data_IF_241924413920
#
_entry.id   IF_241924413920
#
_cell.length_a   1.000
_cell.length_b   1.000
_cell.length_c   1.000
_cell.angle_alpha   90.00
_cell.angle_beta   90.00
_cell.angle_gamma   90.00
#
_symmetry.space_group_name_H-M   'P 1'
#
loop_
_entity.id
_entity.type
_entity.pdbx_description
1 polymer ?
#
# COMPACT_ATOMS: atom_id res chain seq x y z
N UNK A 1 -1.86 -2.58 -10.62
CA UNK A 1 -1.88 -1.38 -10.47
C UNK A 1 -3.25 -0.85 -9.67
N UNK A 2 -2.86 0.77 -8.80
CA UNK A 2 -4.21 1.23 -8.11
C UNK A 2 -4.27 2.25 -8.55
N UNK A 3 -5.53 2.70 -8.68
CA UNK A 3 -6.32 4.12 -8.48
C UNK A 3 -5.98 4.83 -7.17
N UNK A 4 -5.65 5.96 -7.24
CA UNK A 4 -5.78 7.77 -6.23
C UNK A 4 -6.52 8.12 -6.56
N UNK A 5 -7.47 8.50 -6.05
CA UNK A 5 -8.42 9.51 -5.97
C UNK A 5 -7.46 11.21 -5.20
N UNK A 6 -6.67 12.12 -5.92
CA UNK A 6 -6.41 13.88 -5.63
C UNK A 6 -7.80 14.42 -4.90
N UNK A 7 -7.36 15.02 -4.04
CA UNK A 7 -8.24 16.45 -3.49
C UNK A 7 -8.89 17.06 -4.79
N UNK A 8 -8.21 17.88 -5.69
CA UNK A 8 -8.30 18.11 -7.00
C UNK A 8 -9.33 17.28 -7.86
N UNK A 9 -9.82 16.67 -7.67
CA UNK A 9 -10.57 15.95 -8.19
C UNK A 9 -10.25 15.13 -9.45
N UNK A 10 -8.62 15.16 -9.41
CA UNK A 10 -8.19 13.94 -10.24
C UNK A 10 -7.92 12.60 -9.86
N UNK A 11 -7.63 11.60 -10.85
CA UNK A 11 -6.73 10.37 -10.69
C UNK A 11 -6.03 10.44 -10.98
N UNK A 12 -5.10 9.52 -10.10
CA UNK A 12 -3.78 9.72 -9.84
C UNK A 12 -3.68 7.37 -10.20
N UNK A 13 -2.81 7.16 -11.24
CA UNK A 13 -2.70 5.62 -11.19
C UNK A 13 -1.11 5.42 -11.32
N UNK A 14 -1.21 4.21 -10.20
CA UNK A 14 0.01 3.80 -9.88
C UNK A 14 -0.39 2.29 -10.65
N UNK A 15 1.20 2.28 -11.09
CA UNK A 15 1.26 0.82 -12.03
C UNK A 15 2.25 0.07 -11.57
N UNK A 16 3.00 -1.24 -11.11
CA UNK A 16 3.88 -2.01 -11.16
C UNK A 16 3.79 -2.81 -12.40
N UNK A 17 5.14 -2.49 -12.63
CA UNK A 17 5.26 -3.57 -14.46
C UNK A 17 6.73 -4.66 -13.23
N UNK A 18 6.15 -6.25 -13.67
CA UNK A 18 6.69 -7.16 -13.31
C UNK A 18 7.21 -7.84 -14.45
N UNK A 19 8.52 -7.89 -14.91
CA UNK A 19 9.31 -8.82 -15.69
C UNK A 19 9.68 -9.82 -14.87
N UNK A 20 9.55 -10.96 -16.21
CA UNK A 20 10.11 -12.38 -15.55
C UNK A 20 11.71 -12.20 -15.44
N UNK A 21 12.78 -11.64 -16.60
CA UNK A 21 13.57 -11.38 -15.78
C UNK A 21 14.26 -10.16 -15.47
N UNK A 22 15.38 -9.60 -15.45
CA UNK A 22 15.53 -8.13 -14.78
C UNK A 22 14.94 -7.01 -15.85
N UNK A 23 14.28 -6.14 -15.00
CA UNK A 23 13.05 -4.98 -15.72
C UNK A 23 14.29 -4.40 -16.50
N UNK A 24 14.11 -4.16 -17.80
CA UNK A 24 14.94 -3.47 -18.84
C UNK A 24 15.00 -1.31 -18.70
N UNK A 25 15.71 -0.91 -18.80
CA UNK A 25 15.58 0.27 -18.75
C UNK A 25 15.02 0.84 -19.79
N UNK A 26 13.54 1.66 -19.36
CA UNK A 26 12.80 2.24 -20.53
C UNK A 26 12.70 3.78 -19.65
N UNK A 27 13.13 4.23 -20.95
CA UNK A 27 12.65 5.98 -20.61
C UNK A 27 11.50 6.85 -20.45
N UNK A 28 11.31 7.28 -19.25
CA UNK A 28 10.36 8.10 -19.20
C UNK A 28 9.20 8.78 -20.29
N UNK A 29 10.36 9.04 -21.42
CA UNK A 29 9.43 9.68 -22.48
C UNK A 29 8.97 8.61 -23.40
N UNK A 30 9.49 7.86 -23.43
CA UNK A 30 9.11 6.50 -24.17
C UNK A 30 7.18 5.95 -23.67
N UNK A 31 7.63 5.73 -22.17
CA UNK A 31 6.12 5.84 -21.66
C UNK A 31 5.09 6.68 -21.41
N UNK A 32 5.69 8.07 -21.48
CA UNK A 32 4.67 9.14 -21.44
C UNK A 32 4.14 9.05 -23.39
N UNK A 33 4.86 9.13 -23.91
CA UNK A 33 4.25 8.89 -25.38
C UNK A 33 3.51 7.68 -25.43
N UNK A 34 2.71 6.47 -25.02
CA UNK A 34 2.44 5.25 -24.89
C UNK A 34 1.56 5.85 -24.11
N UNK A 35 1.10 6.36 -23.28
CA UNK A 35 0.70 6.46 -22.04
C UNK A 35 -0.52 8.23 -22.48
N UNK A 36 -0.12 8.77 -23.08
CA UNK A 36 -0.74 9.86 -23.63
C UNK A 36 -2.33 10.75 -22.66
N UNK A 37 -2.20 10.33 -21.37
CA UNK A 37 -3.39 10.50 -20.43
C UNK A 37 -2.94 11.44 -19.38
N UNK A 38 -1.67 12.03 -19.56
CA UNK A 38 -1.20 13.11 -18.78
C UNK A 38 0.54 13.06 -17.93
N UNK A 39 0.71 13.38 -17.58
CA UNK A 39 1.98 13.32 -16.80
C UNK A 39 2.88 11.40 -16.40
N UNK A 40 3.38 11.65 -16.50
CA UNK A 40 4.47 10.22 -16.12
C UNK A 40 5.57 10.40 -15.63
N UNK A 41 5.98 9.19 -14.31
CA UNK A 41 6.70 8.93 -13.86
C UNK A 41 7.69 7.67 -13.81
N UNK A 42 8.14 7.42 -14.20
CA UNK A 42 8.82 5.77 -14.33
C UNK A 42 10.47 5.74 -13.17
N UNK A 43 10.31 4.66 -12.77
CA UNK A 43 11.82 4.41 -11.62
C UNK A 43 11.75 2.82 -11.36
N UNK A 44 12.85 2.26 -11.07
CA UNK A 44 12.59 1.49 -10.68
C UNK A 44 12.35 1.19 -9.00
N UNK A 45 11.80 -0.37 -8.80
CA UNK A 45 11.80 -0.28 -7.39
C UNK A 45 13.18 -1.00 -6.54
N UNK A 46 14.09 -0.68 -6.39
CA UNK A 46 15.07 -1.00 -5.17
C UNK A 46 14.65 -1.42 -3.93
N UNK A 47 15.10 -1.83 -2.85
CA UNK A 47 15.12 -2.51 -1.76
C UNK A 47 13.76 -2.19 -1.59
N UNK A 48 12.53 -2.22 -1.29
CA UNK A 48 11.30 -2.26 -0.72
C UNK A 48 10.85 -3.34 -0.57
N UNK A 49 10.90 -3.87 0.88
CA UNK A 49 10.53 -5.05 1.48
C UNK A 49 9.25 -5.85 1.03
N UNK A 50 8.22 -4.81 1.16
CA UNK A 50 6.77 -4.95 0.74
C UNK A 50 6.34 -3.69 0.14
N UNK A 51 6.21 -4.37 -2.00
CA UNK A 51 5.38 -3.59 -2.47
C UNK A 51 4.04 -3.49 -2.48
N UNK A 52 3.22 -4.30 -1.47
CA UNK A 52 2.33 -4.14 -1.33
C UNK A 52 1.65 -3.30 -0.22
N UNK A 53 2.58 -2.52 0.82
CA UNK A 53 2.71 -1.84 1.94
C UNK A 53 2.45 -0.61 1.20
N UNK A 54 3.64 -0.17 0.58
CA UNK A 54 4.09 0.69 -0.51
C UNK A 54 3.04 0.99 -1.19
N UNK A 55 2.33 0.42 -2.11
CA UNK A 55 1.23 0.71 -2.66
C UNK A 55 -0.19 0.98 -1.64
N UNK A 56 -0.34 0.67 -0.80
CA UNK A 56 -1.48 0.47 -0.18
C UNK A 56 -1.74 1.86 1.06
N UNK A 57 -0.28 2.62 1.29
CA UNK A 57 -0.02 3.76 1.95
C UNK A 57 -1.02 4.51 1.10
N UNK A 58 -0.78 5.14 -0.31
CA UNK A 58 -1.37 5.94 -1.24
C UNK A 58 -2.96 5.99 -1.13
N UNK A 59 -3.92 4.26 -0.64
CA UNK A 59 -4.90 4.16 -1.61
C UNK A 59 -6.11 4.76 -0.14
N UNK A 60 -5.57 4.21 0.84
CA UNK A 60 -6.91 4.46 1.96
C UNK A 60 -6.00 5.95 2.52
N UNK A 61 -5.07 6.43 3.00
CA UNK A 61 -4.64 7.20 3.69
C UNK A 61 -4.55 8.41 2.69
N UNK A 62 -4.78 9.93 3.39
CA UNK A 62 -4.64 10.94 2.52
C UNK A 62 -3.38 11.74 3.57
N UNK A 63 -2.62 12.75 3.46
CA UNK A 63 -1.54 13.58 4.21
C UNK A 63 -2.15 14.98 4.28
N UNK A 64 -1.50 15.09 5.88
CA UNK A 64 -2.36 16.19 6.84
C UNK A 64 -2.51 17.17 5.77
N UNK A 65 -1.35 17.16 4.81
CA UNK A 65 -1.04 18.69 4.17
C UNK A 65 -2.40 18.94 2.93
N UNK A 66 -3.10 17.80 2.47
CA UNK A 66 -3.61 17.22 1.73
C UNK A 66 -4.92 17.28 2.04
N UNK A 67 -5.41 16.71 3.07
CA UNK A 67 -6.26 17.16 4.05
C UNK A 67 -6.50 18.70 4.29
N UNK A 68 -5.47 19.29 4.51
CA UNK A 68 -5.64 21.08 4.69
C UNK A 68 -6.09 21.92 3.50
N UNK A 69 -5.57 21.11 2.09
CA UNK A 69 -5.69 22.20 1.18
C UNK A 69 -7.12 21.72 0.55
N UNK A 70 -7.69 20.24 1.18
CA UNK A 70 -9.00 19.78 0.86
C UNK A 70 -9.76 20.69 1.49
N UNK A 71 -9.61 21.40 2.58
CA UNK A 71 -10.61 22.10 3.42
C UNK A 71 -11.06 20.65 3.90
N UNK A 72 -10.46 19.87 4.32
CA UNK A 72 -10.90 18.27 5.36
C UNK A 72 -10.85 18.97 6.55
N UNK A 73 -11.88 18.84 7.34
CA UNK A 73 -12.18 18.76 8.97
C UNK A 73 -11.11 17.91 9.57
N UNK A 74 -10.32 18.53 10.06
CA UNK A 74 -9.37 16.96 10.88
C UNK A 74 -9.39 17.43 12.72
N UNK A 75 -10.56 18.00 13.17
CA UNK A 75 -10.41 18.01 14.23
C UNK A 75 -10.83 16.80 14.84
N UNK A 76 -11.57 15.69 14.48
CA UNK A 76 -11.76 14.37 14.81
C UNK A 76 -11.14 13.08 14.28
N UNK A 77 -9.99 13.79 13.61
CA UNK A 77 -9.04 12.37 12.51
C UNK A 77 -8.44 11.67 13.25
N UNK A 78 -8.26 10.50 12.60
CA UNK A 78 -7.26 9.57 13.65
C UNK A 78 -6.03 9.77 12.73
N UNK A 79 -5.04 10.40 13.18
CA UNK A 79 -3.74 10.53 12.49
C UNK A 79 -3.08 9.85 13.15
N UNK A 80 -2.08 9.39 11.85
CA UNK A 80 -1.03 8.80 12.39
C UNK A 80 0.56 8.95 11.60
N UNK A 81 1.60 8.64 12.38
CA UNK A 81 2.98 9.03 11.29
C UNK A 81 3.34 7.68 10.90
N UNK A 82 3.53 8.25 9.54
CA UNK A 82 4.09 6.65 8.67
C UNK A 82 4.75 7.32 8.14
N UNK A 83 5.96 6.28 7.28
CA UNK A 83 7.30 6.51 6.48
C UNK A 83 6.98 6.20 5.08
N UNK A 84 6.40 7.74 4.79
CA UNK A 84 6.41 7.69 3.27
C UNK A 84 7.46 8.36 2.40
N UNK A 85 7.56 7.63 0.93
CA UNK A 85 8.57 8.04 0.14
C UNK A 85 8.84 9.45 -0.17
N UNK A 86 9.89 10.41 -0.53
CA UNK A 86 9.34 11.77 -0.93
C UNK A 86 9.80 11.29 -2.27
N UNK A 87 10.16 12.34 -2.83
CA UNK A 87 9.91 12.31 -4.95
C UNK A 87 10.75 11.98 -5.11
N UNK A 88 12.38 11.56 -4.57
CA UNK A 88 13.48 10.73 -4.46
C UNK A 88 14.07 9.41 -4.35
N UNK A 89 12.48 8.98 -3.62
CA UNK A 89 12.66 7.82 -2.84
C UNK A 89 12.67 7.47 -1.45
N UNK A 90 13.41 8.28 -1.02
CA UNK A 90 13.84 8.52 0.76
C UNK A 90 12.66 7.93 1.45
N UNK A 91 12.70 7.42 2.45
CA UNK A 91 11.49 7.55 3.27
C UNK A 91 11.63 8.91 4.54
N UNK A 92 10.67 9.76 4.66
CA UNK A 92 10.65 10.52 5.43
C UNK A 92 9.15 10.20 6.11
N UNK A 93 9.08 10.63 7.63
CA UNK A 93 8.09 10.96 8.44
C UNK A 93 6.96 11.70 7.60
N UNK A 94 5.84 11.28 7.74
CA UNK A 94 4.69 11.98 7.01
C UNK A 94 3.68 11.91 8.32
N UNK A 95 2.70 12.62 8.26
CA UNK A 95 1.20 12.85 9.12
C UNK A 95 -0.04 12.62 8.11
N UNK A 96 -0.31 11.36 8.77
CA UNK A 96 -1.25 11.14 7.54
C UNK A 96 -2.77 10.86 8.38
N UNK A 97 -3.92 10.86 7.58
CA UNK A 97 -5.11 10.85 8.19
C UNK A 97 -5.94 9.39 7.37
N UNK A 98 -5.86 8.36 8.54
CA UNK A 98 -6.25 7.02 8.21
C UNK A 98 -7.69 6.77 7.40
N UNK A 99 -7.32 5.92 6.67
CA UNK A 99 -8.97 6.24 6.04
C UNK A 99 -9.31 7.34 4.86
N UNK A 100 -8.97 8.38 5.20
CA UNK A 100 -9.58 10.14 4.75
C UNK A 100 -9.04 9.61 3.32
N UNK A 101 -8.75 8.98 2.55
CA UNK A 101 -9.03 9.02 0.71
C UNK A 101 -10.16 8.25 0.72
N UNK A 102 -10.85 7.63 1.55
CA UNK A 102 -11.72 6.62 1.04
C UNK A 102 -13.00 6.97 0.57
N UNK A 103 -13.76 8.20 1.55
CA UNK A 103 -14.58 8.61 0.63
C UNK A 103 -14.66 9.43 -0.23
N UNK A 104 -13.54 9.41 -1.13
CA UNK A 104 -13.39 10.03 -2.51
C UNK A 104 -13.47 8.88 -3.71
N UNK A 105 -13.59 7.46 -2.80
CA UNK A 105 -13.91 6.86 -4.35
C UNK A 105 -15.63 6.94 -4.39
N UNK A 106 -15.62 6.50 -5.71
CA UNK A 106 -17.05 6.06 -5.87
C UNK A 106 -17.67 5.00 -5.45
N UNK A 107 -19.03 4.64 -5.07
CA UNK A 107 -18.92 3.23 -4.57
C UNK A 107 -19.04 1.96 -6.11
N UNK A 108 -18.53 1.04 -5.34
CA UNK A 108 -18.20 0.31 -6.48
C UNK A 108 -16.92 0.11 -7.12
N UNK A 109 -15.95 1.43 -7.07
CA UNK A 109 -14.45 1.39 -7.43
C UNK A 109 -14.09 0.51 -7.42
N UNK A 110 -13.57 -0.29 -8.28
CA UNK A 110 -12.26 -1.18 -8.19
C UNK A 110 -11.41 -0.67 -8.22
N UNK A 111 -10.52 -0.32 -7.01
CA UNK A 111 -9.34 0.49 -6.54
C UNK A 111 -7.92 -0.11 -7.24
N UNK A 112 -8.67 -1.54 -7.04
CA UNK A 112 -7.27 -2.28 -7.58
C UNK A 112 -7.14 -3.47 -8.74
N UNK A 113 -6.53 -2.92 -9.58
CA UNK A 113 -5.98 -4.63 -10.82
C UNK A 113 -5.07 -5.00 -11.17
N UNK A 114 -4.86 -6.46 -11.25
CA UNK A 114 -4.02 -7.42 -11.66
C UNK A 114 -3.85 -7.71 -12.96
N UNK A 115 -3.03 -7.94 -14.14
CA UNK A 115 -3.22 -8.64 -15.57
C UNK A 115 -3.67 -9.80 -14.52
N UNK A 116 -3.92 -10.85 -15.47
CA UNK A 116 -4.70 -12.36 -15.18
C UNK A 116 -3.62 -13.17 -15.45
N UNK A 117 -2.32 -13.29 -15.65
CA UNK A 117 -0.48 -13.67 -15.38
C UNK A 117 -0.11 -13.53 -14.27
N UNK A 118 -0.63 -12.87 -13.35
CA UNK A 118 0.14 -12.09 -12.28
C UNK A 118 -0.46 -13.68 -10.79
N UNK A 119 1.00 -13.92 -10.55
CA UNK A 119 0.78 -15.37 -9.66
C UNK A 119 -0.23 -14.60 -8.62
N UNK A 120 -1.24 -15.46 -7.97
CA UNK A 120 -2.40 -15.04 -7.08
C UNK A 120 -1.45 -15.88 -5.29
N UNK A 121 -1.50 -15.18 -4.35
CA UNK A 121 -1.34 -15.47 -3.39
C UNK A 121 -1.83 -17.03 -3.14
N UNK A 122 -0.88 -17.98 -2.54
CA UNK A 122 -1.82 -18.90 -1.87
C UNK A 122 -2.19 -18.79 -0.73
N UNK A 123 -3.42 -19.27 -0.07
CA UNK A 123 -4.07 -19.04 0.94
C UNK A 123 -3.89 -20.41 1.64
N UNK A 124 -3.34 -20.69 2.93
CA UNK A 124 -3.23 -22.21 3.89
C UNK A 124 -3.48 -21.54 5.17
N UNK A 125 -4.16 -22.90 6.00
CA UNK A 125 -4.96 -22.50 7.40
C UNK A 125 -4.14 -23.94 8.24
N UNK A 126 -3.57 -23.28 8.83
CA UNK A 126 -2.59 -24.28 9.76
C UNK A 126 -2.22 -23.60 11.36
N UNK A 127 -2.03 -24.51 11.91
CA UNK A 127 -1.44 -24.64 13.61
C UNK A 127 -0.75 -23.02 13.51
N UNK A 128 -0.31 -22.44 14.70
CA UNK A 128 1.33 -21.68 14.46
C UNK A 128 1.94 -22.29 14.55
N UNK A 129 2.12 -23.23 15.17
CA UNK A 129 3.70 -24.24 15.19
C UNK A 129 3.92 -24.64 13.68
N UNK A 130 2.73 -24.73 13.25
CA UNK A 130 3.32 -25.10 11.68
C UNK A 130 3.52 -24.01 11.01
N UNK A 131 2.82 -22.70 11.21
CA UNK A 131 3.33 -21.29 10.78
C UNK A 131 4.97 -20.79 10.72
N UNK A 132 4.96 -20.87 12.23
CA UNK A 132 6.60 -20.71 12.60
C UNK A 132 7.53 -21.48 12.12
N UNK A 133 7.34 -22.78 11.71
CA UNK A 133 8.36 -23.74 11.56
C UNK A 133 8.12 -23.35 9.66
N UNK A 134 7.32 -23.04 9.13
CA UNK A 134 7.66 -22.48 7.71
C UNK A 134 7.89 -21.82 7.02
N UNK A 135 8.65 -20.41 8.11
CA UNK A 135 9.39 -19.21 7.89
C UNK A 135 10.48 -19.22 9.00
N UNK A 136 11.20 -20.01 9.35
CA UNK A 136 11.82 -20.41 10.33
C UNK A 136 13.41 -19.84 9.49
N UNK A 137 13.43 -19.63 8.46
CA UNK A 137 14.78 -19.40 7.64
C UNK A 137 14.64 -17.87 6.92
N UNK A 138 13.40 -17.35 7.31
CA UNK A 138 12.96 -16.39 6.48
C UNK A 138 12.95 -15.12 7.72
N UNK A 139 13.48 -13.73 6.98
CA UNK A 139 13.55 -12.27 7.72
C UNK A 139 12.05 -12.15 8.14
N UNK A 140 11.87 -12.14 8.98
CA UNK A 140 10.60 -11.00 9.81
C UNK A 140 10.56 -9.57 9.61
N UNK A 141 10.08 -9.08 8.51
CA UNK A 141 9.99 -7.84 8.00
C UNK A 141 9.24 -6.70 8.24
N UNK A 142 7.54 -7.53 9.01
CA UNK A 142 7.13 -6.27 9.83
C UNK A 142 6.32 -7.46 10.60
N UNK A 143 5.61 -6.83 12.29
CA UNK A 143 4.87 -7.47 12.90
C UNK A 143 3.95 -6.12 13.52
N UNK A 144 2.52 -7.16 13.39
CA UNK A 144 1.78 -6.08 14.37
C UNK A 144 0.55 -6.72 14.97
N UNK A 145 0.93 -6.42 16.70
CA UNK A 145 -0.20 -6.96 17.12
C UNK A 145 -1.85 -6.02 17.27
N UNK A 146 -3.14 -6.90 16.94
CA UNK A 146 -4.52 -5.57 16.85
C UNK A 146 -5.31 -6.89 18.33
N UNK A 147 -5.54 -5.97 19.23
CA UNK A 147 -6.37 -6.72 19.98
C UNK A 147 -8.12 -5.96 19.77
N UNK A 148 -9.03 -6.65 19.34
CA UNK A 148 -10.55 -6.32 19.15
C UNK A 148 -11.30 -6.65 20.61
N UNK A 149 -11.60 -5.91 21.40
CA UNK A 149 -12.89 -6.09 22.75
C UNK A 149 -14.12 -5.49 22.42
N UNK A 150 -15.19 -6.30 22.83
CA UNK A 150 -16.49 -5.49 22.46
C UNK A 150 -16.65 -6.09 24.05
N UNK A 151 -17.62 -5.05 24.22
CA UNK A 151 -17.63 -4.77 25.86
C UNK A 151 -19.44 -5.69 26.24
N UNK A 152 -19.81 -5.35 25.21
CA UNK A 152 -21.64 -5.51 24.98
C UNK A 152 -20.93 -7.01 25.20
N UNK A 153 -20.88 -7.95 24.27
CA UNK A 153 -20.74 -9.72 23.76
C UNK A 153 -19.69 -10.08 24.82
N UNK A 154 -19.27 -9.37 25.70
CA UNK A 154 -17.85 -9.84 26.42
C UNK A 154 -16.62 -10.97 25.34
N UNK A 155 -16.79 -10.55 24.14
CA UNK A 155 -15.80 -10.77 23.25
C UNK A 155 -14.49 -10.20 22.92
N UNK A 156 -13.29 -10.83 23.43
CA UNK A 156 -12.03 -10.87 22.91
C UNK A 156 -11.52 -11.82 21.59
N UNK A 157 -10.64 -10.86 20.97
CA UNK A 157 -9.71 -11.36 20.03
C UNK A 157 -8.44 -10.70 19.95
N UNK A 158 -7.20 -11.58 19.23
CA UNK A 158 -5.94 -11.03 19.57
C UNK A 158 -5.51 -11.68 18.27
N UNK A 159 -4.98 -10.19 17.19
CA UNK A 159 -4.80 -10.50 15.80
C UNK A 159 -3.45 -10.22 15.97
N UNK A 160 -2.58 -11.24 15.47
CA UNK A 160 -0.92 -11.08 15.33
C UNK A 160 -0.98 -11.15 14.02
N UNK A 161 -0.32 -10.26 13.32
CA UNK A 161 0.12 -10.13 11.79
C UNK A 161 1.64 -10.35 11.60
N UNK A 162 2.25 -10.95 11.02
CA UNK A 162 3.61 -11.13 10.57
C UNK A 162 3.50 -11.26 9.13
N UNK A 163 5.03 -10.38 8.93
CA UNK A 163 5.13 -10.46 7.02
C UNK A 163 6.69 -10.89 7.34
N UNK A 164 6.63 -12.21 6.18
CA UNK A 164 8.24 -12.50 6.47
C UNK A 164 9.18 -12.49 4.27
N UNK A 165 10.05 -12.24 4.68
CA UNK A 165 10.64 -12.26 3.28
C UNK A 165 11.95 -13.68 3.07
N UNK A 166 11.43 -14.50 2.56
CA UNK A 166 12.51 -15.28 2.12
C UNK A 166 13.82 -14.78 1.35
N UNK A 167 14.63 -14.89 1.37
CA UNK A 167 16.27 -14.58 1.24
C UNK A 167 16.19 -15.75 0.21
N UNK A 168 15.73 -15.76 -1.17
CA UNK A 168 16.29 -16.61 -2.10
C UNK A 168 17.41 -16.24 -3.13
#
# INVERSE_FOLDING_TARGET
GVLEPQARGAWHLHIILIFADKAPFIDNTIIANCWKQGFTKTRAIESVDNVGAYLSAYLSNITFDEAEEAGINTEYAEIETVEMPDENGNKIPKKVIKGGRLHWYPAGTRIYRCSRNCVKPEVYYTSNEQAENNVIFDTLTYESTKSIEDVETNFKSVINRRVYNSIR
#
